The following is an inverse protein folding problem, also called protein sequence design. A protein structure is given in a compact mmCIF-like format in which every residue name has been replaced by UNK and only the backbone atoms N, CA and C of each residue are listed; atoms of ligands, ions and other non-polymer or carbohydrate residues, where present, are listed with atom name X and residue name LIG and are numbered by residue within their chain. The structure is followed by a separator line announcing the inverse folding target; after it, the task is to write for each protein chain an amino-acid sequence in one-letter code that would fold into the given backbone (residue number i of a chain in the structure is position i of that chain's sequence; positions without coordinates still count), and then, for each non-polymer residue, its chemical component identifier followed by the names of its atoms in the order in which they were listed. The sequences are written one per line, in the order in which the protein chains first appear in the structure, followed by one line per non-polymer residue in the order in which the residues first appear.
data_IF_843325029431
#
_entry.id   IF_843325029431
#
_cell.length_a   1.000
_cell.length_b   1.000
_cell.length_c   1.000
_cell.angle_alpha   90.00
_cell.angle_beta   90.00
_cell.angle_gamma   90.00
#
_symmetry.space_group_name_H-M   'P 1'
#
loop_
_entity.id
_entity.type
_entity.pdbx_description
1 polymer ?
#
# COMPACT_ATOMS: atom_id res chain seq x y z
N UNK A 1 18.83 22.02 4.46
CA UNK A 1 18.58 21.85 3.31
C UNK A 1 17.27 21.97 3.14
N UNK A 2 16.61 23.02 2.48
CA UNK A 2 15.22 23.54 1.98
C UNK A 2 15.20 22.99 0.57
N UNK A 3 13.86 22.60 0.43
CA UNK A 3 13.35 21.58 -0.54
C UNK A 3 12.59 22.44 -1.24
N UNK A 4 12.57 23.23 -2.26
CA UNK A 4 11.98 24.01 -3.71
C UNK A 4 10.51 23.45 -4.01
N UNK A 5 9.82 24.49 -3.84
CA UNK A 5 7.84 24.22 -4.49
C UNK A 5 8.06 24.72 -5.64
N UNK A 6 7.51 24.22 -6.48
CA UNK A 6 7.72 24.86 -8.15
C UNK A 6 6.26 25.50 -8.04
N UNK A 7 6.27 27.02 -8.17
CA UNK A 7 5.38 27.98 -8.61
C UNK A 7 4.94 27.78 -10.15
N UNK A 8 3.95 27.31 -10.65
CA UNK A 8 2.92 27.20 -11.29
C UNK A 8 1.92 28.63 -12.09
N UNK A 9 2.55 29.31 -12.80
CA UNK A 9 1.78 30.64 -12.95
C UNK A 9 0.98 30.35 -14.13
N UNK A 10 -0.21 31.33 -13.65
CA UNK A 10 -1.81 31.72 -14.01
C UNK A 10 -1.50 32.60 -15.06
N UNK A 11 -1.02 32.51 -16.26
CA UNK A 11 -1.29 33.94 -16.88
C UNK A 11 -2.09 33.68 -17.91
N UNK A 12 -2.66 34.36 -17.87
CA UNK A 12 -3.30 35.51 -19.33
C UNK A 12 -4.47 34.72 -20.02
N UNK A 13 -5.66 34.64 -19.99
CA UNK A 13 -6.18 34.52 -21.35
C UNK A 13 -7.75 35.50 -21.25
N UNK A 14 -7.24 37.21 -21.97
CA UNK A 14 -8.26 37.23 -23.08
C UNK A 14 -9.27 37.98 -22.56
N UNK A 15 -9.62 38.88 -21.76
CA UNK A 15 -10.93 39.48 -21.93
C UNK A 15 -10.92 40.72 -22.70
N UNK A 16 -11.23 40.62 -24.29
CA UNK A 16 -11.34 41.08 -25.43
C UNK A 16 -12.71 41.28 -25.90
N UNK A 17 -13.21 42.34 -26.33
CA UNK A 17 -14.48 42.38 -27.07
C UNK A 17 -15.73 41.79 -27.02
N UNK A 18 -16.50 42.13 -25.94
CA UNK A 18 -18.21 42.42 -27.05
C UNK A 18 -18.83 43.39 -26.15
N UNK A 19 -18.29 44.92 -26.49
CA UNK A 19 -18.81 45.88 -26.14
C UNK A 19 -19.93 46.79 -27.63
N UNK A 20 -21.08 46.37 -27.69
CA UNK A 20 -21.81 46.51 -29.26
C UNK A 20 -23.30 45.90 -29.02
N UNK A 21 -24.43 47.27 -28.61
CA UNK A 21 -25.61 47.11 -29.26
C UNK A 21 -26.34 46.11 -28.59
N UNK A 22 -27.00 45.86 -27.60
CA UNK A 22 -28.82 45.35 -27.33
C UNK A 22 -29.37 46.39 -26.56
N UNK A 23 -29.71 47.79 -27.04
CA UNK A 23 -30.59 48.72 -26.68
C UNK A 23 -31.72 48.43 -27.80
N UNK A 24 -31.75 47.33 -27.98
CA UNK A 24 -33.32 46.83 -28.36
C UNK A 24 -33.94 46.24 -27.22
N UNK A 25 -34.83 47.20 -26.97
CA UNK A 25 -35.55 46.66 -26.06
C UNK A 25 -36.46 45.20 -25.97
N UNK A 26 -36.46 45.19 -24.56
CA UNK A 26 -36.66 43.66 -23.95
C UNK A 26 -38.55 43.39 -24.41
N UNK A 27 -38.27 42.61 -25.86
CA UNK A 27 -39.84 42.47 -26.06
C UNK A 27 -40.00 41.26 -25.99
N UNK A 28 -41.50 41.12 -24.94
CA UNK A 28 -41.97 40.20 -24.02
C UNK A 28 -42.32 38.84 -25.36
N UNK A 29 -41.57 37.87 -24.75
CA UNK A 29 -41.94 36.65 -25.83
C UNK A 29 -43.06 36.39 -26.15
N UNK A 30 -43.51 36.11 -27.08
CA UNK A 30 -45.22 35.10 -27.03
C UNK A 30 -45.06 34.02 -26.38
N UNK A 31 -46.74 34.29 -25.26
CA UNK A 31 -46.93 33.05 -24.47
C UNK A 31 -46.22 31.60 -25.00
N UNK A 32 -45.92 30.93 -24.79
CA UNK A 32 -45.63 29.55 -24.98
C UNK A 32 -43.77 28.91 -25.69
N UNK A 33 -43.31 30.17 -25.95
CA UNK A 33 -42.00 29.77 -26.98
C UNK A 33 -40.71 29.33 -25.68
N UNK A 34 -40.76 30.42 -24.48
CA UNK A 34 -40.14 29.71 -23.65
C UNK A 34 -40.07 28.66 -23.10
N UNK A 35 -41.50 27.76 -23.20
CA UNK A 35 -41.37 26.75 -22.28
C UNK A 35 -41.41 25.18 -23.19
N UNK A 36 -41.12 26.17 -24.46
CA UNK A 36 -40.52 25.01 -25.84
C UNK A 36 -38.89 24.90 -25.51
N UNK A 37 -38.68 25.87 -25.24
CA UNK A 37 -37.11 26.05 -24.99
C UNK A 37 -36.39 25.24 -23.99
N UNK A 38 -36.93 25.78 -23.23
CA UNK A 38 -36.60 25.22 -21.84
C UNK A 38 -36.70 23.26 -21.85
N UNK A 39 -38.42 22.91 -22.23
CA UNK A 39 -37.88 21.13 -22.66
C UNK A 39 -37.15 20.62 -23.37
N UNK A 40 -36.57 21.58 -24.57
CA UNK A 40 -35.88 20.87 -25.48
C UNK A 40 -34.45 20.80 -24.79
N UNK A 41 -34.05 21.67 -24.15
CA UNK A 41 -32.70 21.89 -23.23
C UNK A 41 -33.16 20.57 -21.86
N UNK A 42 -33.76 20.50 -21.41
CA UNK A 42 -34.10 19.65 -20.39
C UNK A 42 -33.91 18.32 -20.72
N UNK A 43 -34.44 17.86 -22.07
CA UNK A 43 -34.38 16.58 -22.78
C UNK A 43 -33.25 16.23 -22.99
N UNK A 44 -32.26 17.49 -23.90
CA UNK A 44 -30.82 17.02 -24.34
C UNK A 44 -30.09 16.77 -23.02
N UNK A 45 -30.10 17.42 -21.81
CA UNK A 45 -29.40 17.17 -20.62
C UNK A 45 -29.72 15.96 -20.08
N UNK A 46 -30.82 15.37 -20.10
CA UNK A 46 -31.50 14.08 -19.53
C UNK A 46 -30.59 13.04 -20.66
N UNK A 47 -31.17 12.90 -21.84
CA UNK A 47 -29.97 11.85 -22.40
C UNK A 47 -28.78 11.95 -22.38
N UNK A 48 -27.42 13.50 -22.53
CA UNK A 48 -26.35 13.40 -22.41
C UNK A 48 -26.08 12.62 -20.68
N UNK A 49 -26.62 13.18 -19.71
CA UNK A 49 -26.07 12.68 -18.45
C UNK A 49 -26.04 10.99 -18.84
N UNK A 50 -27.16 10.89 -19.55
CA UNK A 50 -26.74 8.89 -19.09
C UNK A 50 -25.62 8.54 -19.80
N UNK A 51 -25.56 8.81 -20.72
CA UNK A 51 -23.93 8.46 -21.60
C UNK A 51 -22.73 8.84 -21.13
N UNK A 52 -22.57 9.45 -20.11
CA UNK A 52 -21.10 10.19 -19.58
C UNK A 52 -20.57 9.34 -18.05
N UNK A 53 -21.85 8.74 -17.82
CA UNK A 53 -21.49 7.86 -16.40
C UNK A 53 -21.26 6.44 -16.55
N UNK A 54 -21.95 5.96 -17.56
CA UNK A 54 -21.92 4.25 -18.21
C UNK A 54 -20.03 4.44 -18.45
N UNK A 55 -19.74 5.54 -19.04
CA UNK A 55 -18.43 4.88 -20.36
C UNK A 55 -17.26 5.18 -19.06
N UNK A 56 -16.93 5.78 -17.49
CA UNK A 56 -16.23 5.90 -17.00
C UNK A 56 -16.01 4.52 -15.75
N UNK A 57 -16.61 4.08 -15.81
CA UNK A 57 -16.96 2.66 -14.28
C UNK A 57 -15.88 1.59 -14.74
N UNK A 58 -16.01 1.03 -16.08
CA UNK A 58 -15.57 -0.29 -17.21
C UNK A 58 -14.37 -0.64 -16.52
N UNK A 59 -13.31 0.86 -17.06
CA UNK A 59 -11.61 0.38 -16.99
C UNK A 59 -11.19 -0.02 -15.39
N UNK A 60 -11.95 0.87 -14.70
CA UNK A 60 -11.34 0.55 -13.24
C UNK A 60 -12.19 -0.38 -12.51
N UNK A 61 -12.90 -0.83 -12.59
CA UNK A 61 -13.85 -2.14 -12.21
C UNK A 61 -13.21 -3.27 -12.95
N UNK A 62 -12.82 -3.36 -13.97
CA UNK A 62 -11.83 -4.00 -14.77
C UNK A 62 -10.93 -4.73 -14.15
N UNK A 63 -9.98 -3.54 -13.74
CA UNK A 63 -8.68 -3.67 -12.84
C UNK A 63 -8.55 -4.30 -11.82
N UNK A 64 -9.87 -3.74 -10.94
CA UNK A 64 -10.12 -4.61 -9.68
C UNK A 64 -10.37 -6.27 -9.64
N UNK A 65 -11.29 -6.49 -10.62
CA UNK A 65 -11.71 -7.66 -10.99
C UNK A 65 -10.52 -8.51 -11.05
N UNK A 66 -9.69 -8.02 -12.14
CA UNK A 66 -8.57 -9.19 -12.70
C UNK A 66 -7.37 -9.35 -11.51
N UNK A 67 -7.17 -8.21 -10.50
CA UNK A 67 -6.16 -7.68 -9.58
C UNK A 67 -6.78 -8.92 -8.49
N UNK A 68 -8.22 -8.60 -7.89
CA UNK A 68 -9.00 -9.21 -7.13
C UNK A 68 -9.19 -10.83 -7.18
N UNK A 69 -9.35 -11.21 -8.17
CA UNK A 69 -9.66 -12.26 -8.46
C UNK A 69 -8.52 -13.40 -8.65
N UNK A 70 -7.67 -12.21 -9.19
CA UNK A 70 -5.95 -13.50 -9.23
C UNK A 70 -5.30 -14.12 -7.48
N UNK A 71 -5.55 -12.56 -6.79
CA UNK A 71 -5.47 -12.67 -5.37
C UNK A 71 -6.05 -13.42 -4.77
N UNK A 72 -7.26 -13.63 -4.96
CA UNK A 72 -8.58 -14.88 -4.16
C UNK A 72 -7.96 -15.64 -4.53
N UNK A 73 -7.06 -16.66 -5.45
CA UNK A 73 -6.44 -17.59 -5.09
C UNK A 73 -5.81 -17.72 -5.05
N UNK A 74 -4.15 -16.75 -4.49
CA UNK A 74 -3.04 -17.21 -3.77
C UNK A 74 -3.47 -16.42 -2.26
N UNK A 75 -4.27 -15.99 -1.65
CA UNK A 75 -4.45 -15.91 -0.09
C UNK A 75 -5.26 -17.63 -0.14
N UNK A 76 -3.99 -18.31 0.81
CA UNK A 76 -5.00 -19.21 1.60
C UNK A 76 -5.76 -19.15 2.20
N UNK A 77 -6.96 -20.45 2.38
CA UNK A 77 -8.05 -19.69 2.86
C UNK A 77 -7.41 -19.45 4.51
N UNK A 78 -8.06 -18.38 5.11
CA UNK A 78 -7.92 -17.99 6.08
C UNK A 78 -8.46 -18.74 7.35
N UNK A 79 -8.23 -20.20 7.50
CA UNK A 79 -8.73 -21.06 8.37
C UNK A 79 -8.65 -20.22 9.90
N UNK A 80 -10.15 -19.76 9.76
CA UNK A 80 -9.88 -18.86 11.38
C UNK A 80 -8.83 -19.40 12.74
N UNK A 81 -8.05 -18.32 12.60
CA UNK A 81 -6.81 -18.49 12.99
C UNK A 81 -7.53 -17.98 14.87
N UNK A 82 -7.79 -19.30 15.07
CA UNK A 82 -8.50 -19.07 16.32
C UNK A 82 -7.61 -17.98 17.26
N UNK A 83 -7.51 -17.02 17.64
CA UNK A 83 -6.87 -16.11 18.13
C UNK A 83 -5.86 -16.42 19.02
N UNK A 84 -4.56 -16.66 19.44
CA UNK A 84 -3.76 -17.25 20.55
C UNK A 84 -3.87 -16.66 21.91
N UNK A 85 -4.76 -17.21 22.55
CA UNK A 85 -5.44 -16.68 24.14
C UNK A 85 -3.92 -16.44 24.93
N UNK A 86 -4.04 -15.66 26.11
CA UNK A 86 -2.33 -15.10 26.35
C UNK A 86 -2.01 -16.78 27.51
N UNK A 87 -2.99 -17.52 28.09
CA UNK A 87 -2.38 -18.97 28.05
C UNK A 87 -1.48 -19.55 27.16
N UNK A 88 -1.74 -19.09 25.81
CA UNK A 88 -1.15 -20.28 25.01
C UNK A 88 0.26 -19.57 24.52
N UNK A 89 0.06 -17.94 24.56
CA UNK A 89 1.23 -17.20 23.90
C UNK A 89 2.60 -17.75 25.61
N UNK A 90 1.84 -17.94 26.45
CA UNK A 90 2.74 -18.44 27.79
C UNK A 90 3.65 -19.43 27.71
N UNK A 91 2.98 -20.37 27.21
CA UNK A 91 3.30 -21.68 27.05
C UNK A 91 4.09 -22.21 25.81
N UNK A 92 4.01 -21.57 24.92
CA UNK A 92 5.06 -21.07 23.83
C UNK A 92 5.93 -19.83 24.21
N UNK A 93 5.92 -18.87 24.46
CA UNK A 93 6.87 -18.18 24.89
C UNK A 93 8.41 -18.46 25.03
N UNK A 94 8.67 -19.72 25.44
CA UNK A 94 10.24 -19.97 25.86
C UNK A 94 10.59 -20.34 24.02
N UNK A 95 10.22 -21.50 23.57
CA UNK A 95 10.50 -21.96 22.44
C UNK A 95 10.32 -20.51 21.35
N UNK A 96 9.29 -20.07 21.12
CA UNK A 96 9.14 -18.13 20.15
C UNK A 96 10.75 -18.11 20.36
N UNK A 97 11.34 -17.40 22.05
CA UNK A 97 12.39 -16.84 21.49
C UNK A 97 13.08 -17.91 21.46
N UNK A 98 13.42 -19.00 21.81
CA UNK A 98 14.52 -19.78 21.17
C UNK A 98 13.88 -20.11 19.31
N UNK A 99 12.98 -19.28 18.96
CA UNK A 99 12.83 -19.28 17.30
C UNK A 99 12.90 -21.61 17.16
N UNK A 100 12.13 -21.38 17.92
CA UNK A 100 11.94 -23.17 17.52
C UNK A 100 10.70 -23.19 17.33
N UNK A 101 9.58 -22.50 17.40
CA UNK A 101 8.39 -22.88 16.78
C UNK A 101 8.46 -22.56 15.43
N UNK A 102 6.91 -23.27 14.48
CA UNK A 102 6.69 -23.63 12.86
C UNK A 102 6.72 -21.82 12.56
N UNK A 103 6.31 -21.45 11.25
CA UNK A 103 5.99 -20.04 10.81
C UNK A 103 4.60 -19.82 11.50
N UNK A 104 3.77 -20.98 11.20
CA UNK A 104 2.75 -20.28 11.39
C UNK A 104 2.13 -20.20 12.42
N UNK A 105 2.59 -20.94 13.96
CA UNK A 105 2.15 -20.66 15.03
C UNK A 105 3.31 -19.39 15.41
N UNK A 106 4.20 -18.80 14.41
CA UNK A 106 5.23 -17.87 14.99
C UNK A 106 4.55 -16.55 14.84
N UNK A 107 3.86 -16.26 13.24
CA UNK A 107 2.41 -15.66 13.16
C UNK A 107 1.36 -15.37 14.01
N UNK A 108 0.99 -16.33 14.24
CA UNK A 108 -0.29 -16.47 15.52
C UNK A 108 -0.01 -15.85 17.10
N UNK A 109 0.87 -16.04 17.51
CA UNK A 109 1.84 -15.49 18.82
C UNK A 109 2.04 -13.77 18.32
N UNK A 110 2.72 -13.16 16.87
CA UNK A 110 3.22 -12.28 17.07
C UNK A 110 2.06 -11.09 16.72
N UNK A 111 0.77 -12.02 15.77
CA UNK A 111 -0.62 -11.16 16.12
C UNK A 111 -1.29 -10.61 17.26
N UNK A 112 -0.85 -11.82 18.30
CA UNK A 112 -1.55 -11.76 19.81
C UNK A 112 -0.57 -10.09 20.42
N UNK A 113 0.71 -10.49 20.18
CA UNK A 113 1.69 -9.68 20.71
C UNK A 113 1.02 -8.04 20.24
N UNK A 114 1.07 -8.05 18.82
CA UNK A 114 0.36 -6.51 18.79
C UNK A 114 -0.58 -5.63 19.32
N UNK A 115 -1.56 -6.76 20.10
CA UNK A 115 -2.95 -5.98 21.16
C UNK A 115 -2.66 -6.49 22.14
N UNK A 116 -1.53 -7.50 22.78
CA UNK A 116 -1.42 -7.55 24.27
C UNK A 116 -0.22 -7.01 24.59
N UNK A 117 0.16 -6.23 25.62
CA UNK A 117 0.96 -5.23 26.47
C UNK A 117 1.59 -6.55 27.00
N UNK A 118 0.69 -7.21 28.46
CA UNK A 118 1.53 -8.13 29.22
C UNK A 118 2.11 -9.31 28.48
N UNK A 119 1.78 -9.90 27.18
CA UNK A 119 2.34 -10.44 26.91
C UNK A 119 3.94 -10.33 25.78
N UNK A 120 3.37 -8.85 25.44
CA UNK A 120 4.69 -8.17 25.22
C UNK A 120 6.08 -8.25 26.49
N UNK A 121 5.34 -7.57 27.50
CA UNK A 121 6.46 -7.39 28.53
C UNK A 121 6.76 -8.83 28.77
N UNK A 122 6.59 -9.63 29.30
CA UNK A 122 6.71 -11.21 29.29
C UNK A 122 7.89 -11.93 28.12
N UNK A 123 7.59 -11.54 27.10
CA UNK A 123 8.61 -12.19 26.13
C UNK A 123 9.89 -11.30 26.00
N UNK A 124 9.44 -9.69 26.30
CA UNK A 124 11.18 -8.87 26.50
C UNK A 124 11.67 -9.32 27.21
N UNK A 125 11.02 -9.49 28.69
CA UNK A 125 11.85 -10.09 29.63
C UNK A 125 12.39 -11.29 30.07
N UNK A 126 12.05 -12.30 28.98
CA UNK A 126 12.72 -13.47 28.20
C UNK A 126 13.91 -13.18 27.74
N UNK A 127 13.63 -12.71 26.31
CA UNK A 127 14.53 -12.03 25.80
C UNK A 127 16.00 -11.36 26.34
N UNK A 128 15.67 -10.79 27.50
CA UNK A 128 16.79 -9.73 28.28
C UNK A 128 17.17 -10.77 29.07
N UNK A 129 16.54 -11.68 29.47
CA UNK A 129 17.16 -12.75 30.19
C UNK A 129 18.66 -13.45 29.55
N UNK A 130 17.80 -14.08 28.22
CA UNK A 130 18.30 -14.68 27.59
C UNK A 130 19.56 -14.04 26.77
N UNK A 131 19.70 -12.45 26.54
CA UNK A 131 20.30 -11.71 25.99
C UNK A 131 22.31 -11.62 27.18
N UNK A 132 21.17 -11.34 28.91
CA UNK A 132 21.91 -11.27 29.91
C UNK A 132 22.74 -12.63 30.22
N UNK A 133 21.98 -13.48 29.55
CA UNK A 133 23.38 -15.17 29.61
C UNK A 133 24.23 -15.10 28.31
N UNK A 134 23.82 -14.58 27.04
CA UNK A 134 24.26 -14.47 26.26
C UNK A 134 25.65 -13.83 26.46
N UNK A 135 25.78 -12.54 27.18
CA UNK A 135 26.77 -11.81 27.62
C UNK A 135 27.56 -12.11 28.19
N UNK A 136 27.59 -12.98 29.08
CA UNK A 136 28.77 -14.10 29.66
C UNK A 136 29.47 -14.98 29.33
N UNK A 137 28.78 -15.46 28.13
CA UNK A 137 28.93 -16.14 26.47
C UNK A 137 30.27 -15.06 26.05
N UNK A 138 30.24 -13.99 25.82
CA UNK A 138 30.53 -13.40 25.32
C UNK A 138 31.86 -12.53 26.21
N UNK A 139 33.11 -12.51 26.01
CA UNK A 139 33.76 -12.33 24.27
C UNK A 139 34.41 -14.13 23.91
N UNK A 140 34.21 -14.44 23.27
CA UNK A 140 34.83 -15.91 22.45
C UNK A 140 36.03 -15.55 21.88
N UNK A 141 37.13 -14.72 22.55
CA UNK A 141 38.55 -14.80 22.21
C UNK A 141 39.54 -16.04 21.39
N UNK A 142 38.81 -17.40 22.14
CA UNK A 142 39.38 -18.72 21.54
C UNK A 142 38.73 -19.30 20.39
N UNK A 143 37.81 -18.88 19.93
CA UNK A 143 37.38 -19.57 18.78
C UNK A 143 38.43 -19.14 17.64
N UNK A 144 38.45 -17.50 17.48
CA UNK A 144 39.39 -16.92 16.39
C UNK A 144 40.77 -17.41 15.86
N UNK A 145 41.55 -17.87 17.58
CA UNK A 145 42.55 -18.22 17.60
C UNK A 145 42.93 -20.03 16.90
N UNK A 146 41.41 -20.28 17.13
CA UNK A 146 41.26 -21.72 16.78
C UNK A 146 40.95 -21.94 15.11
N UNK A 147 40.60 -21.59 14.52
CA UNK A 147 40.52 -21.37 12.82
C UNK A 147 41.91 -21.01 12.65
N UNK A 148 42.85 -21.85 11.91
CA UNK A 148 44.15 -21.79 11.21
C UNK A 148 44.15 -21.38 10.05
N UNK A 149 44.72 -20.26 10.12
CA UNK A 149 44.12 -18.78 8.75
C UNK A 149 43.71 -19.69 7.29
N UNK A 150 42.33 -19.46 7.32
CA UNK A 150 41.63 -19.63 6.08
C UNK A 150 42.01 -18.65 4.87
N UNK A 151 43.29 -18.87 4.37
CA UNK A 151 43.92 -18.27 3.44
C UNK A 151 42.72 -17.56 2.46
N UNK A 152 42.32 -16.39 2.94
CA UNK A 152 41.68 -15.70 1.86
C UNK A 152 41.54 -15.28 0.81
N UNK A 153 41.99 -16.01 -0.04
CA UNK A 153 42.25 -16.56 -1.63
C UNK A 153 40.79 -16.25 -1.80
N UNK A 154 39.87 -14.98 -2.02
CA UNK A 154 38.78 -14.21 -2.36
C UNK A 154 38.65 -15.04 -3.85
N UNK A 155 37.33 -15.73 -4.20
CA UNK A 155 36.88 -16.54 -5.17
C UNK A 155 37.49 -15.28 -6.20
N UNK A 156 37.47 -15.71 -7.42
CA UNK A 156 37.63 -14.94 -8.51
C UNK A 156 36.68 -15.02 -8.68
N UNK A 157 36.50 -13.20 -9.17
CA UNK A 157 34.80 -12.66 -9.60
C UNK A 157 34.46 -13.62 -10.88
N UNK A 158 33.61 -14.43 -10.16
CA UNK A 158 32.61 -14.88 -11.08
C UNK A 158 32.15 -13.37 -12.27
N UNK A 159 33.05 -13.50 -13.38
CA UNK A 159 32.68 -12.36 -14.33
C UNK A 159 30.96 -12.72 -15.17
N UNK A 160 29.68 -12.00 -14.26
CA UNK A 160 28.81 -11.97 -14.76
C UNK A 160 28.84 -11.48 -16.07
N UNK A 161 28.63 -12.36 -16.83
CA UNK A 161 28.54 -12.31 -18.37
C UNK A 161 27.08 -11.87 -18.65
N UNK A 162 26.66 -10.40 -18.94
CA UNK A 162 25.49 -9.99 -19.34
C UNK A 162 25.24 -10.20 -20.50
N UNK A 163 24.08 -11.25 -20.64
CA UNK A 163 23.94 -11.66 -22.48
C UNK A 163 22.52 -10.54 -22.77
N UNK A 164 22.68 -9.75 -22.96
CA UNK A 164 21.51 -9.06 -23.54
C UNK A 164 21.19 -9.47 -25.21
N UNK A 165 20.26 -9.95 -24.96
CA UNK A 165 19.70 -10.65 -26.24
C UNK A 165 18.11 -9.87 -26.80
N UNK A 166 18.82 -9.10 -27.79
CA UNK A 166 17.76 -8.25 -28.86
C UNK A 166 17.53 -9.04 -29.76
N UNK A 167 16.48 -9.63 -29.79
CA UNK A 167 15.91 -10.30 -31.01
C UNK A 167 13.96 -9.98 -31.20
#
# INVERSE_FOLDING_TARGET
MTGDTPQHDLEGRDTAASQGDHAQGWQDCRGGEIAACVRGVVSRRRAARRSRIVQSTITVAGLLVVLGMGSLWMIPPQAAVAEACCKDVHDMAEQYVHHELDAETTARIERHLEGCQRCQQHIHSLTEQLNQALSWLWPLPELEKALPGGDSKSPPALAVQSRTHTG
#
